data_IF_765428771483
#
_entry.id   IF_765428771483
#
_cell.length_a   1.000
_cell.length_b   1.000
_cell.length_c   1.000
_cell.angle_alpha   90.00
_cell.angle_beta   90.00
_cell.angle_gamma   90.00
#
_symmetry.space_group_name_H-M   'P 1'
#
loop_
_entity.id
_entity.type
_entity.pdbx_description
1 polymer ?
#
# COMPACT_ATOMS: atom_id res chain seq x y z
N UNK A 1 34.98 -11.36 -16.74
CA UNK A 1 34.31 -10.89 -14.94
C UNK A 1 34.32 -9.87 -15.20
N UNK A 2 33.12 -9.27 -14.15
CA UNK A 2 32.53 -7.61 -13.89
C UNK A 2 33.29 -6.85 -13.08
N UNK A 3 33.39 -5.71 -13.10
CA UNK A 3 33.92 -4.66 -11.90
C UNK A 3 33.38 -5.03 -10.98
N UNK A 4 33.79 -4.37 -9.65
CA UNK A 4 32.73 -4.58 -8.29
C UNK A 4 31.75 -3.63 -8.74
N UNK A 5 31.85 -2.20 -9.38
CA UNK A 5 30.47 -1.53 -9.25
C UNK A 5 29.80 -1.80 -10.10
N UNK A 6 29.98 -2.62 -11.19
CA UNK A 6 28.72 -3.32 -12.15
C UNK A 6 28.40 -4.41 -11.61
N UNK A 7 28.78 -5.01 -10.45
CA UNK A 7 28.26 -6.13 -9.61
C UNK A 7 27.73 -5.53 -8.33
N UNK A 8 27.79 -4.67 -8.06
CA UNK A 8 27.25 -3.51 -7.37
C UNK A 8 25.43 -3.39 -7.94
N UNK A 9 25.72 -2.69 -8.96
CA UNK A 9 24.71 -2.13 -9.97
C UNK A 9 24.10 -3.36 -10.17
N UNK A 10 23.91 -4.94 -10.54
CA UNK A 10 23.13 -6.14 -10.82
C UNK A 10 22.66 -6.60 -9.17
N UNK A 11 23.28 -6.70 -8.41
CA UNK A 11 22.83 -7.29 -7.06
C UNK A 11 21.82 -5.74 -6.24
N UNK A 12 21.99 -4.73 -6.45
CA UNK A 12 21.37 -3.89 -5.97
C UNK A 12 19.50 -4.54 -6.31
N UNK A 13 19.22 -4.48 -7.63
CA UNK A 13 17.63 -4.79 -7.80
C UNK A 13 17.05 -6.00 -7.13
N UNK A 14 17.98 -7.07 -7.45
CA UNK A 14 17.78 -8.49 -6.44
C UNK A 14 17.09 -8.26 -4.97
N UNK A 15 18.39 -7.64 -4.61
CA UNK A 15 18.22 -7.25 -2.81
C UNK A 15 16.96 -6.67 -2.80
N UNK A 16 16.74 -5.62 -3.23
CA UNK A 16 15.24 -4.73 -3.31
C UNK A 16 14.12 -5.50 -3.58
N UNK A 17 13.94 -6.42 -4.52
CA UNK A 17 13.24 -7.04 -4.82
C UNK A 17 12.90 -8.17 -4.11
N UNK A 18 14.17 -8.76 -2.99
CA UNK A 18 13.77 -9.99 -2.58
C UNK A 18 12.81 -8.93 -1.05
N UNK A 19 13.74 -7.48 -0.95
CA UNK A 19 13.07 -7.11 0.54
C UNK A 19 11.97 -6.43 0.17
N UNK A 20 11.22 -5.86 -0.74
CA UNK A 20 9.99 -5.48 -1.38
C UNK A 20 9.10 -7.27 -1.12
N UNK A 21 9.34 -7.94 -1.27
CA UNK A 21 8.34 -9.34 -1.12
C UNK A 21 8.34 -9.50 0.03
N UNK A 22 9.11 -9.35 1.16
CA UNK A 22 9.04 -9.73 2.55
C UNK A 22 8.99 -8.42 3.44
N UNK A 23 8.48 -7.26 2.28
CA UNK A 23 7.57 -6.05 2.95
C UNK A 23 6.78 -6.03 4.45
N UNK A 24 6.49 -6.90 4.12
CA UNK A 24 4.76 -7.38 4.87
C UNK A 24 5.44 -8.84 6.51
N UNK A 25 6.05 -9.22 6.57
CA UNK A 25 7.37 -9.91 7.42
C UNK A 25 8.33 -9.12 8.20
N UNK A 26 8.04 -9.90 9.65
CA UNK A 26 9.19 -9.11 10.33
C UNK A 26 10.54 -9.56 10.04
N UNK A 27 11.44 -8.48 9.75
CA UNK A 27 12.39 -8.52 9.02
C UNK A 27 13.44 -7.90 10.02
N UNK A 28 13.45 -7.51 11.06
CA UNK A 28 14.50 -7.10 12.84
C UNK A 28 15.41 -8.29 12.66
N UNK A 29 15.19 -9.52 12.51
CA UNK A 29 16.02 -10.72 12.60
C UNK A 29 17.53 -10.72 12.08
N UNK A 30 18.19 -11.22 12.60
CA UNK A 30 19.93 -11.24 12.24
C UNK A 30 19.76 -12.27 10.90
N UNK A 31 18.74 -13.04 11.29
CA UNK A 31 18.52 -13.83 10.00
C UNK A 31 18.31 -13.15 8.71
N UNK A 32 18.13 -11.92 8.89
CA UNK A 32 16.59 -11.54 7.50
C UNK A 32 17.76 -10.16 7.16
N UNK A 33 18.92 -10.14 7.83
CA UNK A 33 20.10 -8.97 7.22
C UNK A 33 20.73 -9.07 6.37
N UNK A 34 20.87 -9.96 5.65
CA UNK A 34 21.83 -11.13 4.44
C UNK A 34 23.29 -10.57 4.59
N UNK A 35 23.49 -11.01 5.88
CA UNK A 35 25.06 -10.73 6.28
C UNK A 35 26.21 -11.38 5.65
N UNK A 36 25.67 -12.54 5.89
CA UNK A 36 26.45 -13.87 5.12
C UNK A 36 26.69 -12.97 3.57
N UNK A 37 26.05 -12.93 2.82
CA UNK A 37 25.65 -12.47 1.46
C UNK A 37 26.47 -11.23 1.10
N UNK A 38 26.14 -10.17 2.24
CA UNK A 38 26.97 -8.95 1.61
C UNK A 38 28.67 -8.94 2.57
N UNK A 39 28.85 -9.82 3.34
CA UNK A 39 30.28 -9.56 3.53
C UNK A 39 30.54 -10.97 2.43
N UNK A 40 30.35 -11.40 2.03
CA UNK A 40 31.06 -12.42 0.68
C UNK A 40 30.75 -11.45 -0.11
N UNK A 41 29.70 -10.24 -0.86
CA UNK A 41 30.13 -9.37 -1.62
C UNK A 41 31.25 -8.52 -1.08
N UNK A 42 31.61 -8.07 0.14
CA UNK A 42 32.58 -7.15 0.55
C UNK A 42 33.71 -7.77 0.19
N UNK A 43 33.90 -8.99 0.42
CA UNK A 43 35.51 -9.76 0.69
C UNK A 43 35.22 -9.76 -1.30
N UNK A 44 34.47 -9.62 -2.28
CA UNK A 44 34.95 -10.13 -3.26
C UNK A 44 34.91 -8.71 -3.98
N UNK A 45 34.35 -7.81 -3.32
CA UNK A 45 35.29 -6.21 -3.94
C UNK A 45 36.49 -5.91 -3.37
N UNK A 46 36.63 -6.23 -2.26
CA UNK A 46 38.06 -6.05 -1.96
C UNK A 46 39.03 -6.54 -2.69
N UNK A 47 39.23 -7.84 -3.00
CA UNK A 47 39.80 -8.43 -4.16
C UNK A 47 40.26 -7.69 -5.75
N UNK A 48 39.51 -6.69 -5.64
CA UNK A 48 39.65 -5.81 -7.11
C UNK A 48 40.73 -4.88 -6.61
N UNK A 49 42.01 -4.91 -7.47
CA UNK A 49 42.87 -3.92 -7.27
C UNK A 49 42.42 -2.70 -7.32
N UNK A 50 41.77 -2.26 -7.29
CA UNK A 50 41.09 -0.36 -7.76
C UNK A 50 40.13 -0.39 -6.33
N UNK A 51 39.50 -1.16 -5.83
CA UNK A 51 38.79 -1.06 -4.72
C UNK A 51 39.06 -1.01 -3.82
N UNK A 52 39.34 0.49 -2.86
CA UNK A 52 39.87 0.53 -1.46
C UNK A 52 38.95 0.19 -0.39
N UNK A 53 38.94 -0.23 0.64
CA UNK A 53 38.37 -0.65 2.08
C UNK A 53 37.43 0.09 1.90
N UNK A 54 37.01 1.44 1.88
CA UNK A 54 36.28 2.35 2.23
C UNK A 54 35.07 2.27 0.55
N UNK A 55 35.75 2.48 -0.29
CA UNK A 55 34.99 1.96 -1.45
C UNK A 55 34.03 0.68 -1.91
N UNK A 56 34.72 -0.40 -1.05
CA UNK A 56 34.15 -1.56 -0.60
C UNK A 56 32.74 -1.79 -0.18
N UNK A 57 33.21 -0.72 1.41
CA UNK A 57 32.04 -0.51 2.24
C UNK A 57 30.54 0.01 1.54
N UNK A 58 31.21 1.22 0.86
CA UNK A 58 30.15 1.92 -0.05
C UNK A 58 29.20 1.28 -1.13
N UNK A 59 30.07 0.37 -1.98
CA UNK A 59 29.55 -0.48 -3.06
C UNK A 59 28.95 -1.18 -2.07
N UNK A 60 28.94 -2.21 -1.19
CA UNK A 60 27.88 -2.78 -0.21
C UNK A 60 26.42 -1.73 0.26
N UNK A 61 26.89 -1.05 0.66
CA UNK A 61 26.10 0.05 1.44
C UNK A 61 24.65 -0.01 -0.33
N UNK A 62 25.08 0.58 -1.58
CA UNK A 62 24.32 0.58 -2.61
C UNK A 62 23.55 -1.09 -3.16
N UNK A 63 25.13 -1.83 -3.12
CA UNK A 63 24.03 -3.31 -3.57
C UNK A 63 23.13 -3.78 -2.38
N UNK A 64 22.96 -3.54 -1.11
CA UNK A 64 22.44 -3.91 -0.08
C UNK A 64 21.88 -2.53 0.08
N UNK A 65 20.77 -2.42 -0.37
CA UNK A 65 20.02 -1.20 0.08
C UNK A 65 19.13 -1.44 1.31
N UNK A 66 18.46 -0.76 2.32
CA UNK A 66 17.60 -1.12 3.08
C UNK A 66 16.24 -0.60 2.41
N UNK A 67 15.47 -1.19 2.83
CA UNK A 67 13.79 -0.83 2.86
C UNK A 67 12.99 -1.13 3.73
N UNK A 68 11.78 -0.41 3.97
CA UNK A 68 11.05 -0.91 5.16
C UNK A 68 10.30 -1.57 4.63
N UNK A 69 9.79 -2.34 5.78
CA UNK A 69 8.85 -3.49 5.97
C UNK A 69 7.83 -3.20 6.99
N UNK A 70 6.78 -3.49 7.41
CA UNK A 70 5.26 -3.35 8.25
C UNK A 70 4.87 -4.29 7.75
N UNK A 71 4.93 -4.69 9.74
CA UNK A 71 4.26 -6.10 10.33
C UNK A 71 2.52 -5.62 10.31
N UNK A 72 1.70 -6.56 10.39
CA UNK A 72 0.41 -6.71 10.49
C UNK A 72 -0.42 -5.30 9.94
N UNK A 73 -0.27 -5.12 8.84
CA UNK A 73 -1.11 -4.15 8.13
C UNK A 73 -2.83 -4.78 7.97
N UNK A 74 -3.01 -5.68 7.81
CA UNK A 74 -4.27 -5.98 8.31
C UNK A 74 -4.93 -6.06 9.52
N UNK A 75 -6.31 -5.63 9.52
CA UNK A 75 -7.33 -5.49 10.72
C UNK A 75 -7.25 -6.81 10.84
N UNK A 76 -7.36 -7.57 12.08
CA UNK A 76 -7.61 -8.78 12.41
C UNK A 76 -9.44 -8.83 12.52
N UNK A 77 -9.66 -10.17 12.72
CA UNK A 77 -11.17 -10.24 12.74
C UNK A 77 -11.26 -10.57 14.16
N UNK A 78 -12.61 -10.09 15.18
CA UNK A 78 -12.64 -10.28 16.50
C UNK A 78 -12.85 -11.15 16.94
N UNK A 79 -12.84 -11.77 17.64
CA UNK A 79 -12.88 -13.41 18.27
C UNK A 79 -13.25 -14.30 17.58
N UNK A 80 -14.82 -14.69 17.52
CA UNK A 80 -15.54 -15.48 17.04
C UNK A 80 -16.83 -15.27 15.91
N UNK A 81 -16.11 -13.75 15.44
CA UNK A 81 -17.03 -13.05 14.65
C UNK A 81 -16.72 -13.79 13.01
N UNK A 82 -17.89 -13.81 12.38
CA UNK A 82 -17.85 -14.19 11.07
C UNK A 82 -18.98 -13.25 9.86
N UNK A 83 -18.59 -13.12 8.61
CA UNK A 83 -18.91 -12.27 8.13
C UNK A 83 -20.60 -12.61 7.57
N UNK A 84 -21.40 -13.76 8.29
CA UNK A 84 -22.41 -14.14 8.09
C UNK A 84 -22.97 -14.03 9.46
N UNK A 85 -22.62 -13.42 10.52
CA UNK A 85 -22.90 -13.12 12.04
C UNK A 85 -24.39 -11.90 12.11
N UNK A 86 -24.39 -11.61 10.44
CA UNK A 86 -25.35 -10.44 11.06
C UNK A 86 -25.30 -9.20 12.09
N UNK A 87 -24.01 -9.02 11.55
CA UNK A 87 -23.63 -7.49 12.41
C UNK A 87 -22.59 -6.92 11.38
N UNK A 88 -23.74 -6.36 10.72
CA UNK A 88 -23.42 -5.08 9.43
C UNK A 88 -22.60 -4.57 9.92
N UNK A 89 -22.94 -4.08 11.02
CA UNK A 89 -22.24 -2.64 11.82
C UNK A 89 -20.64 -3.06 11.95
N UNK A 90 -20.39 -3.88 12.29
CA UNK A 90 -19.01 -4.11 12.30
C UNK A 90 -18.18 -4.88 11.54
N UNK A 91 -18.80 -5.39 10.50
CA UNK A 91 -18.39 -5.66 9.20
C UNK A 91 -17.77 -4.67 8.38
N UNK A 92 -19.45 -3.58 8.20
CA UNK A 92 -19.11 -2.34 7.36
C UNK A 92 -17.79 -1.25 8.29
N UNK A 93 -17.78 -1.32 9.24
CA UNK A 93 -16.51 -0.43 10.10
C UNK A 93 -15.43 -0.92 9.74
N UNK A 94 -15.33 -2.23 9.65
CA UNK A 94 -13.73 -2.88 9.47
C UNK A 94 -13.07 -3.04 8.26
N UNK A 95 -14.50 -3.21 6.97
CA UNK A 95 -13.86 -2.87 5.98
C UNK A 95 -14.31 -1.33 5.03
N UNK A 96 -14.37 -0.56 5.94
CA UNK A 96 -13.86 0.84 5.89
C UNK A 96 -12.83 1.09 6.15
N UNK A 97 -12.00 0.69 7.05
CA UNK A 97 -9.99 0.36 7.32
C UNK A 97 -9.46 -0.38 5.86
N UNK A 98 -10.22 -0.53 5.12
CA UNK A 98 -9.25 -1.33 4.01
C UNK A 98 -9.03 -0.30 3.11
N UNK A 99 -9.50 0.97 2.99
CA UNK A 99 -9.45 2.16 2.24
C UNK A 99 -8.65 3.53 2.75
N UNK A 100 -7.80 3.80 2.44
CA UNK A 100 -7.04 4.37 2.86
C UNK A 100 -7.15 6.34 1.88
N UNK A 101 -6.65 7.36 2.71
CA UNK A 101 -6.71 8.56 2.13
C UNK A 101 -8.30 9.49 2.07
N UNK A 102 -8.82 10.27 0.92
CA UNK A 102 -10.11 10.86 1.08
C UNK A 102 -11.09 9.67 1.42
N UNK A 103 -11.20 8.40 0.39
CA UNK A 103 -11.84 7.45 1.11
C UNK A 103 -11.94 7.32 2.31
N UNK A 104 -11.09 7.06 2.97
CA UNK A 104 -11.00 6.78 4.71
C UNK A 104 -12.28 7.69 5.14
N UNK A 105 -11.42 8.95 5.02
CA UNK A 105 -12.10 10.08 5.50
C UNK A 105 -13.76 10.51 5.19
N UNK A 106 -14.41 9.82 4.28
CA UNK A 106 -15.51 10.73 3.53
C UNK A 106 -15.98 9.43 4.61
N UNK A 107 -15.78 7.95 4.84
CA UNK A 107 -16.12 6.96 5.00
C UNK A 107 -16.50 7.19 6.62
N UNK A 108 -15.95 7.73 7.10
CA UNK A 108 -15.80 8.45 8.62
C UNK A 108 -17.01 9.20 8.53
N UNK A 109 -17.28 10.08 8.22
CA UNK A 109 -17.55 11.17 7.78
C UNK A 109 -19.33 10.82 7.84
N UNK A 110 -19.43 9.80 7.09
CA UNK A 110 -20.70 9.34 6.56
C UNK A 110 -20.98 7.72 7.72
N UNK A 111 -20.43 7.59 8.54
CA UNK A 111 -20.53 6.65 9.73
C UNK A 111 -20.62 5.34 9.23
N UNK A 112 -19.37 5.35 7.57
CA UNK A 112 -19.74 3.62 6.96
C UNK A 112 -20.91 3.76 6.21
N UNK A 113 -21.77 4.44 5.83
CA UNK A 113 -22.97 4.59 5.24
C UNK A 113 -22.57 4.93 3.77
N UNK A 114 -23.29 4.80 2.63
CA UNK A 114 -23.56 5.47 1.12
C UNK A 114 -24.29 6.68 1.27
N UNK A 115 -23.25 7.56 0.71
CA UNK A 115 -24.08 9.00 0.68
C UNK A 115 -25.43 8.93 -0.44
N UNK A 116 -25.23 8.04 -0.67
CA UNK A 116 -26.83 8.17 -1.94
C UNK A 116 -27.96 7.22 -1.53
N UNK A 117 -27.76 6.02 -1.10
CA UNK A 117 -28.65 4.96 -0.83
C UNK A 117 -28.84 4.54 0.86
N UNK A 118 -27.60 5.47 1.52
CA UNK A 118 -27.79 5.78 2.95
C UNK A 118 -27.62 4.38 3.62
N UNK A 119 -27.29 3.04 2.92
CA UNK A 119 -26.76 1.54 3.34
C UNK A 119 -25.42 1.33 3.89
N UNK A 120 -24.94 0.55 4.39
CA UNK A 120 -23.85 0.30 4.87
C UNK A 120 -22.78 -0.26 3.98
N UNK A 121 -21.58 -0.33 3.54
CA UNK A 121 -20.84 -0.82 3.15
C UNK A 121 -20.11 -2.63 3.27
N UNK A 122 -20.42 -2.98 2.80
CA UNK A 122 -20.47 -4.23 3.14
C UNK A 122 -19.12 -5.65 2.35
N UNK A 123 -19.29 -6.81 2.61
CA UNK A 123 -17.94 -7.36 1.85
C UNK A 123 -18.23 -7.45 0.56
N UNK A 124 -17.59 -6.96 -0.68
CA UNK A 124 -17.69 -7.69 -2.31
C UNK A 124 -18.24 -6.53 -2.73
N UNK A 125 -19.02 -5.03 -2.34
CA UNK A 125 -19.07 -3.96 -2.88
C UNK A 125 -17.98 -3.16 -2.86
N UNK A 126 -17.80 -2.66 -3.99
CA UNK A 126 -16.33 -1.50 -4.39
C UNK A 126 -17.03 0.09 -3.57
N UNK A 127 -16.28 0.80 -2.73
CA UNK A 127 -16.97 2.08 -2.44
C UNK A 127 -15.72 2.97 -3.76
N UNK A 128 -16.94 3.98 -4.16
CA UNK A 128 -16.22 4.73 -4.59
C UNK A 128 -16.45 6.07 -4.40
N UNK A 129 -15.25 6.61 -4.46
CA UNK A 129 -15.68 8.68 -4.36
C UNK A 129 -16.46 9.22 -5.08
N UNK A 130 -17.45 10.51 -5.17
CA UNK A 130 -18.31 11.05 -5.90
C UNK A 130 -17.65 12.51 -5.47
N UNK A 131 -17.95 13.42 -7.03
CA UNK A 131 -17.99 15.04 -6.26
C UNK A 131 -19.01 15.28 -6.21
N UNK A 132 -19.73 15.97 -5.17
CA UNK A 132 -21.08 16.84 -5.23
C UNK A 132 -20.92 17.52 -6.47
N UNK A 133 -20.23 18.32 -6.50
CA UNK A 133 -20.35 19.27 -7.60
C UNK A 133 -20.14 18.91 -8.64
N UNK A 134 -19.72 17.76 -9.45
CA UNK A 134 -19.59 17.33 -10.71
C UNK A 134 -18.03 17.76 -11.05
N UNK A 135 -17.32 18.33 -10.12
CA UNK A 135 -16.12 18.98 -10.88
C UNK A 135 -14.58 18.15 -9.75
N UNK A 136 -14.24 17.09 -10.96
CA UNK A 136 -13.18 16.31 -10.76
C UNK A 136 -11.88 16.91 -9.92
N UNK A 137 -11.50 17.84 -9.97
CA UNK A 137 -10.21 18.95 -9.72
C UNK A 137 -10.68 19.06 -7.71
N UNK A 138 -11.82 18.89 -7.55
CA UNK A 138 -12.20 19.66 -6.27
C UNK A 138 -11.82 18.57 -5.31
N UNK A 139 -11.08 18.51 -4.07
CA UNK A 139 -10.70 17.57 -4.08
C UNK A 139 -11.00 17.49 -2.41
N UNK A 140 -12.13 18.67 -2.11
CA UNK A 140 -12.84 19.30 -0.79
C UNK A 140 -13.37 18.00 0.21
N UNK A 141 -13.21 17.60 1.03
CA UNK A 141 -13.89 16.63 1.92
C UNK A 141 -14.85 16.92 1.94
N UNK A 142 -15.57 18.09 1.91
CA UNK A 142 -17.16 18.40 1.92
C UNK A 142 -17.55 18.17 0.86
N UNK A 143 -17.00 18.45 -0.22
CA UNK A 143 -17.18 18.16 -1.45
C UNK A 143 -17.22 16.51 -2.21
N UNK A 144 -16.36 15.70 -1.46
CA UNK A 144 -16.48 14.05 -1.71
C UNK A 144 -17.80 13.69 -0.92
N UNK A 145 -18.22 12.64 -1.49
CA UNK A 145 -19.01 11.42 -0.90
C UNK A 145 -18.62 10.42 -1.40
N UNK A 146 -18.73 9.19 -0.52
CA UNK A 146 -18.25 7.92 -0.37
C UNK A 146 -19.63 7.31 -0.61
N UNK A 147 -19.82 5.97 -1.83
CA UNK A 147 -21.18 5.88 -2.49
C UNK A 147 -20.67 4.49 -3.02
N UNK A 148 -21.45 3.62 -2.95
CA UNK A 148 -21.66 2.16 -3.77
C UNK A 148 -21.35 2.50 -5.31
N UNK A 149 -20.03 1.34 -5.54
CA UNK A 149 -20.23 1.13 -7.14
C UNK A 149 -21.49 1.44 -7.85
N UNK A 150 -22.30 0.53 -7.65
CA UNK A 150 -23.38 1.06 -8.02
C UNK A 150 -24.51 2.28 -8.14
N UNK A 151 -24.57 2.74 -6.55
CA UNK A 151 -25.19 3.84 -6.87
C UNK A 151 -24.51 4.86 -7.07
N UNK A 152 -22.87 5.19 -7.37
CA UNK A 152 -22.15 5.86 -8.61
C UNK A 152 -22.77 5.74 -9.52
N UNK A 153 -22.82 4.52 -10.52
CA UNK A 153 -23.45 4.65 -11.58
C UNK A 153 -24.91 4.98 -11.95
N UNK A 154 -25.82 4.89 -10.59
CA UNK A 154 -27.03 5.46 -11.13
C UNK A 154 -26.80 7.23 -10.55
N UNK A 155 -25.73 7.93 -9.99
CA UNK A 155 -25.65 9.20 -10.01
C UNK A 155 -25.81 9.45 -11.61
N UNK A 156 -24.41 8.76 -12.04
CA UNK A 156 -24.23 9.48 -13.59
C UNK A 156 -25.07 8.84 -14.88
N UNK A 157 -25.83 7.81 -14.41
CA UNK A 157 -27.01 7.40 -15.81
C UNK A 157 -28.29 8.28 -15.49
N UNK A 158 -28.56 9.28 -14.83
CA UNK A 158 -29.68 10.06 -14.06
C UNK A 158 -29.55 11.70 -14.81
N UNK A 159 -28.41 11.77 -14.72
CA UNK A 159 -27.53 13.15 -15.21
C UNK A 159 -27.61 13.07 -16.35
N UNK A 160 -28.64 13.58 -17.24
CA UNK A 160 -28.07 13.99 -19.22
C UNK A 160 -27.33 14.33 -19.15
N UNK A 161 -26.07 13.43 -20.12
CA UNK A 161 -24.28 14.44 -20.72
C UNK A 161 -25.04 15.45 -21.35
N UNK A 162 -24.71 16.94 -20.43
CA UNK A 162 -24.77 18.18 -20.68
C UNK A 162 -25.12 19.42 -20.15
N UNK A 163 -25.04 19.07 -18.64
CA UNK A 163 -25.47 19.72 -17.29
C UNK A 163 -24.06 19.98 -16.12
N UNK A 164 -22.83 19.49 -17.03
CA UNK A 164 -21.79 19.80 -16.67
C UNK A 164 -21.28 21.27 -16.11
N UNK A 165 -21.79 22.32 -16.05
CA UNK A 165 -20.68 23.66 -15.83
C UNK A 165 -20.35 23.88 -14.84
#
# INVERSE_FOLDING_TARGET
NYGAEVKAKKLAPIVRGWRNYHDSCDMSSARDSLWFMNQSAHRKFRKEKKVNRYRASELCKKAFPKVSYKQNQHVNVKGTKSPYDGDLVYWSQRNSRLYSDATSDALKKQNHSCGHCGLKFLEGEDVHLHHIDGNHDNWSKKNLLAVHHSCHQQIHWSTPKGEDT
#
